data_IF_969667815372
#
_entry.id   IF_969667815372
#
_cell.length_a   1.000
_cell.length_b   1.000
_cell.length_c   1.000
_cell.angle_alpha   90.00
_cell.angle_beta   90.00
_cell.angle_gamma   90.00
#
_symmetry.space_group_name_H-M   'P 1'
#
loop_
_entity.id
_entity.type
_entity.pdbx_description
1 polymer ?
#
# COMPACT_ATOMS: atom_id res chain seq x y z
N UNK A 1 -51.57 -11.68 -33.47
CA UNK A 1 -51.72 -10.59 -32.17
C UNK A 1 -51.22 -11.08 -31.01
N UNK A 2 -52.17 -11.76 -30.51
CA UNK A 2 -51.63 -12.33 -29.17
C UNK A 2 -50.65 -13.18 -28.68
N UNK A 3 -49.22 -13.81 -29.69
CA UNK A 3 -48.14 -14.09 -29.41
C UNK A 3 -47.36 -13.54 -29.25
N UNK A 4 -47.26 -12.33 -30.04
CA UNK A 4 -46.46 -10.66 -30.18
C UNK A 4 -46.60 -10.02 -28.64
N UNK A 5 -47.96 -9.57 -28.64
CA UNK A 5 -48.20 -9.55 -26.64
C UNK A 5 -47.64 -10.17 -25.78
N UNK A 6 -47.67 -11.54 -25.79
CA UNK A 6 -47.11 -12.24 -25.04
C UNK A 6 -45.86 -12.59 -24.94
N UNK A 7 -44.78 -12.50 -25.97
CA UNK A 7 -43.69 -12.25 -25.93
C UNK A 7 -43.40 -10.66 -25.56
N UNK A 8 -43.71 -10.24 -25.65
CA UNK A 8 -42.94 -8.35 -25.34
C UNK A 8 -43.36 -8.52 -23.66
N UNK A 9 -44.70 -9.11 -22.99
CA UNK A 9 -44.20 -8.98 -22.09
C UNK A 9 -43.64 -9.67 -20.98
N UNK A 10 -43.46 -11.37 -21.15
CA UNK A 10 -42.06 -11.95 -21.12
C UNK A 10 -40.55 -11.01 -21.24
N UNK A 11 -40.46 -10.51 -22.29
CA UNK A 11 -39.48 -9.67 -22.55
C UNK A 11 -39.45 -8.49 -21.32
N UNK A 12 -40.46 -7.71 -21.22
CA UNK A 12 -40.76 -6.80 -20.31
C UNK A 12 -40.33 -7.00 -18.74
N UNK A 13 -40.68 -8.64 -18.60
CA UNK A 13 -40.37 -9.24 -17.39
C UNK A 13 -39.45 -9.65 -16.79
N UNK A 14 -38.64 -10.07 -17.97
CA UNK A 14 -37.12 -10.63 -18.38
C UNK A 14 -36.42 -9.37 -17.56
N UNK A 15 -36.47 -8.47 -18.53
CA UNK A 15 -35.78 -7.06 -18.30
C UNK A 15 -35.66 -6.50 -17.14
N UNK A 16 -36.88 -6.37 -16.26
CA UNK A 16 -37.02 -6.25 -14.99
C UNK A 16 -36.12 -7.03 -13.88
N UNK A 17 -35.77 -8.23 -14.00
CA UNK A 17 -35.38 -9.27 -13.39
C UNK A 17 -33.77 -9.16 -13.46
N UNK A 18 -33.51 -8.66 -14.57
CA UNK A 18 -31.83 -7.90 -15.11
C UNK A 18 -31.66 -6.85 -14.59
N UNK A 19 -32.19 -6.19 -14.61
CA UNK A 19 -32.19 -4.96 -13.84
C UNK A 19 -32.15 -4.67 -12.46
N UNK A 20 -33.25 -5.48 -11.69
CA UNK A 20 -33.01 -5.78 -10.03
C UNK A 20 -31.80 -6.90 -9.93
N UNK A 21 -30.81 -7.37 -10.79
CA UNK A 21 -30.13 -8.85 -10.42
C UNK A 21 -29.05 -7.56 -10.97
N UNK A 22 -28.42 -6.90 -11.81
CA UNK A 22 -27.58 -5.70 -12.09
C UNK A 22 -27.40 -4.77 -10.84
N UNK A 23 -28.63 -4.10 -10.19
CA UNK A 23 -28.45 -3.49 -9.15
C UNK A 23 -27.93 -4.01 -8.23
N UNK A 24 -28.44 -4.93 -7.33
CA UNK A 24 -28.00 -6.20 -6.52
C UNK A 24 -26.32 -6.34 -6.49
N UNK A 25 -26.18 -6.65 -7.44
CA UNK A 25 -24.44 -6.95 -7.89
C UNK A 25 -23.97 -5.98 -8.40
N UNK A 26 -24.34 -4.64 -8.52
CA UNK A 26 -23.52 -3.31 -8.64
C UNK A 26 -23.20 -2.61 -7.04
N UNK A 27 -24.72 -3.19 -6.10
CA UNK A 27 -24.19 -2.42 -4.55
C UNK A 27 -23.29 -3.54 -4.11
N UNK A 28 -22.97 -5.27 -4.50
CA UNK A 28 -22.60 -5.96 -4.03
C UNK A 28 -21.13 -5.70 -4.19
N UNK A 29 -20.81 -5.93 -5.43
CA UNK A 29 -19.22 -4.75 -6.23
C UNK A 29 -19.07 -3.76 -5.44
N UNK A 30 -19.91 -2.82 -5.06
CA UNK A 30 -19.47 -1.72 -4.25
C UNK A 30 -18.93 -1.88 -2.79
N UNK A 31 -20.14 -2.69 -2.18
CA UNK A 31 -19.54 -2.92 -0.75
C UNK A 31 -17.81 -4.11 -0.66
N UNK A 32 -18.13 -4.81 -1.60
CA UNK A 32 -17.07 -5.49 -2.13
C UNK A 32 -15.66 -5.01 -2.07
N UNK A 33 -15.43 -3.64 -2.80
CA UNK A 33 -14.45 -2.96 -3.23
C UNK A 33 -13.93 -2.43 -1.59
N UNK A 34 -15.50 -1.65 -1.26
CA UNK A 34 -15.04 -0.76 0.55
C UNK A 34 -14.20 -2.21 1.01
N UNK A 35 -14.64 -2.80 1.43
CA UNK A 35 -14.25 -3.75 2.13
C UNK A 35 -12.63 -4.10 1.86
N UNK A 36 -12.59 -4.25 0.79
CA UNK A 36 -10.76 -4.58 -0.10
C UNK A 36 -10.43 -3.62 0.39
N UNK A 37 -10.47 -2.16 -0.02
CA UNK A 37 -10.35 -1.31 0.40
C UNK A 37 -9.47 -0.59 1.98
N UNK A 38 -10.56 -0.76 2.86
CA UNK A 38 -10.41 -1.15 3.93
C UNK A 38 -9.33 -2.24 4.66
N UNK A 39 -9.03 -3.47 4.01
CA UNK A 39 -7.97 -4.68 4.56
C UNK A 39 -7.03 -4.24 4.09
N UNK A 40 -6.67 -3.45 2.78
CA UNK A 40 -5.75 -3.01 2.28
C UNK A 40 -5.06 -1.86 3.07
N UNK A 41 -5.99 -0.75 3.06
CA UNK A 41 -5.33 0.46 3.85
C UNK A 41 -4.84 0.17 5.58
N UNK A 42 -5.28 -1.29 6.00
CA UNK A 42 -5.30 -1.89 7.64
C UNK A 42 -3.86 -2.29 7.42
N UNK A 43 -3.63 -3.27 5.77
CA UNK A 43 -1.98 -3.66 5.87
C UNK A 43 -0.85 -2.69 5.70
N UNK A 44 -1.43 -1.81 4.75
CA UNK A 44 -0.23 -1.18 4.25
C UNK A 44 0.06 0.31 5.39
N UNK A 45 -1.21 -0.21 6.66
CA UNK A 45 -0.45 0.83 7.75
C UNK A 45 0.57 0.63 8.43
N UNK A 46 1.16 -0.69 8.06
CA UNK A 46 2.33 -1.19 8.51
C UNK A 46 3.57 -0.75 7.32
N UNK A 47 3.85 -0.68 6.47
CA UNK A 47 4.47 -0.22 5.08
C UNK A 47 4.82 1.10 5.42
N UNK A 48 6.04 1.65 5.51
CA UNK A 48 6.51 2.46 5.02
C UNK A 48 7.70 2.47 3.89
N UNK A 49 7.63 3.75 3.24
CA UNK A 49 8.31 4.28 1.95
C UNK A 49 9.68 5.11 2.11
N UNK A 50 10.66 4.69 1.85
CA UNK A 50 11.94 5.48 2.33
C UNK A 50 12.27 5.67 0.76
N UNK A 51 12.71 6.89 0.72
CA UNK A 51 13.51 7.78 -0.76
C UNK A 51 14.76 8.18 -0.05
N UNK A 52 15.44 8.33 -0.68
CA UNK A 52 16.72 8.84 -1.05
C UNK A 52 18.01 8.57 -0.13
N UNK A 53 18.05 6.93 -0.06
CA UNK A 53 19.17 5.89 0.31
C UNK A 53 19.75 5.99 -1.05
N UNK A 54 21.15 6.03 -1.35
CA UNK A 54 21.60 5.48 -2.50
C UNK A 54 22.07 3.56 -2.62
N UNK A 55 21.33 3.68 -4.10
CA UNK A 55 21.17 2.16 -4.22
C UNK A 55 22.49 1.47 -4.73
N UNK A 56 22.95 0.25 -4.24
CA UNK A 56 24.33 -0.50 -3.99
C UNK A 56 24.02 -1.74 -4.44
N UNK A 57 24.85 -2.50 -5.64
CA UNK A 57 24.79 -3.93 -5.72
C UNK A 57 25.41 -4.54 -4.72
N UNK A 58 24.45 -5.95 -4.42
CA UNK A 58 24.28 -6.94 -3.34
C UNK A 58 23.85 -6.01 -1.84
N UNK A 59 23.07 -5.11 -1.69
CA UNK A 59 23.00 -4.24 -0.56
C UNK A 59 21.74 -5.06 -0.22
N UNK A 60 21.72 -5.00 1.08
CA UNK A 60 20.58 -5.70 2.17
C UNK A 60 19.64 -4.86 2.62
N UNK A 61 18.80 -4.38 2.16
CA UNK A 61 17.85 -3.42 2.48
C UNK A 61 17.12 -3.92 3.93
N UNK A 62 17.06 -4.41 4.67
CA UNK A 62 16.61 -4.73 5.73
C UNK A 62 18.11 -3.85 6.74
N UNK A 63 19.49 -4.12 6.33
CA UNK A 63 20.49 -3.54 7.12
C UNK A 63 20.21 -2.19 7.05
N UNK A 64 20.01 -1.45 5.83
CA UNK A 64 19.70 -0.24 5.90
C UNK A 64 18.63 0.74 6.15
N UNK A 65 17.68 0.26 6.53
CA UNK A 65 16.55 0.25 7.27
C UNK A 65 16.89 0.40 8.86
N UNK A 66 17.39 -0.38 8.95
CA UNK A 66 18.54 -0.58 10.91
C UNK A 66 18.99 0.76 11.02
N UNK A 67 20.08 0.76 10.19
CA UNK A 67 21.03 1.69 9.86
C UNK A 67 20.49 3.24 10.12
N UNK A 68 19.64 3.54 9.15
CA UNK A 68 18.89 4.59 9.30
C UNK A 68 18.20 4.66 10.56
N UNK A 69 17.19 3.92 10.84
CA UNK A 69 16.87 4.29 11.79
C UNK A 69 17.51 4.55 13.96
N UNK A 70 18.39 3.68 13.20
CA UNK A 70 19.71 3.48 14.85
C UNK A 70 20.00 4.96 14.55
N UNK A 71 19.99 6.17 13.73
CA UNK A 71 20.86 6.64 13.71
C UNK A 71 19.79 8.45 13.88
N UNK A 72 18.74 7.70 14.19
CA UNK A 72 17.21 8.95 14.61
C UNK A 72 16.88 8.27 16.10
N UNK A 73 17.97 7.22 16.88
CA UNK A 73 17.74 6.46 18.30
C UNK A 73 15.95 6.12 18.11
N UNK A 74 15.57 5.20 16.79
CA UNK A 74 15.17 4.25 16.79
C UNK A 74 15.40 3.20 16.53
N UNK A 75 15.69 2.05 17.41
CA UNK A 75 15.95 0.75 17.27
C UNK A 75 15.05 -0.49 16.96
N UNK A 76 15.32 -0.65 15.54
CA UNK A 76 14.48 -1.51 15.09
C UNK A 76 15.58 -2.86 14.93
N UNK A 77 15.03 -4.16 14.80
CA UNK A 77 16.17 -5.59 14.61
C UNK A 77 15.34 -5.73 13.26
N UNK A 78 16.52 -6.48 12.48
CA UNK A 78 15.90 -7.23 11.59
C UNK A 78 14.75 -8.26 11.33
N UNK A 79 14.57 -8.80 12.50
CA UNK A 79 13.45 -9.64 12.91
C UNK A 79 11.87 -8.66 13.09
N UNK A 80 12.31 -7.47 13.21
CA UNK A 80 10.66 -6.36 13.41
C UNK A 80 10.54 -6.16 11.92
N UNK A 81 11.93 -6.30 10.74
CA UNK A 81 11.05 -6.30 9.64
C UNK A 81 10.13 -7.49 8.89
N UNK A 82 9.32 -7.38 8.68
CA UNK A 82 8.55 -8.69 7.76
C UNK A 82 9.15 -8.50 6.52
N UNK A 83 9.11 -8.04 5.46
CA UNK A 83 9.67 -7.32 4.43
C UNK A 83 10.18 -6.05 3.98
N UNK A 84 11.39 -6.29 2.87
CA UNK A 84 11.87 -4.84 2.44
C UNK A 84 12.50 -4.91 1.15
N UNK A 85 12.34 -4.48 0.38
CA UNK A 85 12.99 -4.16 -1.47
C UNK A 85 12.57 -2.75 -2.17
N UNK A 86 13.19 -2.83 -2.87
CA UNK A 86 13.45 -1.67 -3.83
C UNK A 86 11.90 -1.57 -4.55
N UNK A 87 11.25 -0.38 -4.97
CA UNK A 87 9.86 -0.62 -5.62
C UNK A 87 10.48 0.02 -7.02
N UNK A 88 10.00 -0.54 -7.84
CA UNK A 88 9.93 -0.22 -9.54
C UNK A 88 11.00 -1.19 -10.25
N UNK A 89 11.11 -0.94 -11.65
CA UNK A 89 12.30 -1.23 -12.21
C UNK A 89 14.43 -0.55 -12.48
N UNK A 90 14.73 -1.28 -12.12
CA UNK A 90 16.84 -0.35 -11.89
C UNK A 90 16.67 0.73 -13.01
N UNK A 91 17.04 1.48 -12.54
CA UNK A 91 17.16 2.64 -13.76
C UNK A 91 18.59 3.52 -13.31
N UNK A 92 19.32 3.99 -13.97
CA UNK A 92 20.69 4.43 -14.12
C UNK A 92 20.52 5.63 -13.86
N UNK A 93 21.18 6.51 -12.24
CA UNK A 93 21.34 7.99 -12.11
C UNK A 93 20.01 7.80 -10.82
N UNK A 94 18.82 6.65 -10.98
CA UNK A 94 17.93 6.99 -9.84
C UNK A 94 18.14 6.05 -8.88
N UNK A 95 17.89 6.43 -7.42
CA UNK A 95 18.02 5.89 -6.55
C UNK A 95 16.68 5.29 -6.19
N UNK A 96 16.24 4.02 -6.53
CA UNK A 96 14.77 3.09 -6.43
C UNK A 96 14.00 3.88 -5.10
N UNK A 97 12.71 4.16 -4.72
CA UNK A 97 12.95 3.92 -2.70
C UNK A 97 12.67 2.37 -2.46
N UNK A 98 12.82 2.40 -1.50
CA UNK A 98 12.70 1.04 0.00
C UNK A 98 11.03 1.32 0.48
N UNK A 99 10.69 0.41 -0.20
CA UNK A 99 9.46 -0.54 0.61
C UNK A 99 9.41 -1.44 1.83
N UNK A 100 9.25 -0.98 3.05
CA UNK A 100 9.65 -2.01 4.02
C UNK A 100 8.37 -1.81 4.70
N UNK A 101 7.74 -3.30 5.28
CA UNK A 101 7.04 -3.44 6.53
C UNK A 101 7.00 -3.79 7.38
N UNK A 102 6.83 -3.11 8.77
CA UNK A 102 7.21 -3.69 10.01
C UNK A 102 6.07 -4.51 10.20
N UNK A 103 6.83 -5.00 11.88
CA UNK A 103 5.81 -6.19 12.24
C UNK A 103 4.57 -5.38 12.98
N UNK A 104 5.27 -4.26 13.59
CA UNK A 104 4.39 -3.86 14.54
C UNK A 104 4.20 -2.35 14.10
N UNK A 105 2.56 -2.05 14.37
CA UNK A 105 2.31 -0.32 14.55
C UNK A 105 2.95 0.45 15.14
N UNK A 106 3.62 0.28 16.37
CA UNK A 106 3.75 1.43 17.24
C UNK A 106 5.28 1.71 17.14
N UNK A 107 6.48 0.64 16.34
CA UNK A 107 7.13 0.81 15.57
C UNK A 107 6.90 1.82 14.70
N UNK A 108 6.17 1.48 13.82
CA UNK A 108 5.93 2.75 12.64
C UNK A 108 5.54 3.74 13.48
N UNK A 109 4.66 4.17 14.13
CA UNK A 109 4.56 5.43 14.39
C UNK A 109 5.54 6.44 15.47
N UNK A 110 6.33 5.50 15.98
CA UNK A 110 7.56 6.16 16.60
C UNK A 110 8.33 6.47 15.72
N UNK A 111 9.04 5.83 14.61
CA UNK A 111 9.32 5.72 13.48
C UNK A 111 8.79 7.53 12.68
N UNK A 112 7.84 7.60 12.46
CA UNK A 112 7.21 8.94 11.85
C UNK A 112 7.45 9.89 13.24
N UNK A 113 7.62 9.58 14.03
CA UNK A 113 7.17 10.93 15.37
C UNK A 113 8.86 11.33 15.42
N UNK A 114 9.66 10.34 15.03
CA UNK A 114 11.06 10.67 14.82
C UNK A 114 11.57 11.28 13.50
N UNK A 115 11.10 10.84 12.15
CA UNK A 115 11.91 11.06 10.82
C UNK A 115 12.28 12.60 10.67
N UNK A 116 11.63 13.17 11.15
CA UNK A 116 12.35 14.73 10.87
C UNK A 116 13.70 14.95 11.85
N UNK A 117 14.00 14.44 12.57
CA UNK A 117 15.90 13.81 12.72
C UNK A 117 16.62 13.63 11.80
N UNK A 118 16.18 12.96 10.52
CA UNK A 118 17.04 12.37 9.65
C UNK A 118 17.90 13.73 9.13
N UNK A 119 17.18 15.04 9.33
CA UNK A 119 17.49 16.35 8.43
C UNK A 119 18.38 16.58 8.97
N UNK A 120 18.50 16.32 10.30
CA UNK A 120 19.91 16.76 10.99
C UNK A 120 21.17 15.57 11.40
N UNK A 121 20.88 14.34 10.52
CA UNK A 121 21.81 13.61 9.83
C UNK A 121 22.83 13.68 9.07
N UNK A 122 23.72 14.00 9.01
CA UNK A 122 24.54 13.96 7.97
C UNK A 122 24.44 13.18 6.32
N UNK A 123 24.77 12.25 6.79
CA UNK A 123 23.88 10.63 6.26
C UNK A 123 22.85 10.66 5.43
N UNK A 124 22.16 11.00 6.45
CA UNK A 124 20.35 11.09 5.79
C UNK A 124 19.88 12.26 5.65
N UNK A 125 20.57 13.02 5.23
CA UNK A 125 20.16 14.30 5.26
C UNK A 125 18.63 14.65 3.87
N UNK A 126 19.22 13.54 3.04
CA UNK A 126 18.29 13.63 2.15
C UNK A 126 17.19 12.57 1.50
N UNK A 127 17.54 11.68 2.89
CA UNK A 127 16.29 11.05 2.69
C UNK A 127 14.98 11.77 3.53
N UNK A 128 14.17 10.68 3.24
CA UNK A 128 12.46 10.73 3.53
C UNK A 128 11.75 9.79 3.45
N UNK A 129 10.86 9.67 4.51
CA UNK A 129 9.86 8.38 5.15
C UNK A 129 8.21 9.26 4.85
N UNK A 130 8.03 8.27 4.32
CA UNK A 130 6.43 8.63 3.46
C UNK A 130 6.01 7.27 3.63
N UNK A 131 4.48 7.62 4.24
CA UNK A 131 3.01 6.77 4.13
C UNK A 131 2.92 5.93 3.19
N UNK A 132 3.05 4.80 3.10
CA UNK A 132 2.19 3.98 1.49
C UNK A 132 0.76 4.07 2.46
N UNK A 133 0.20 5.00 1.33
CA UNK A 133 -1.19 5.20 1.04
C UNK A 133 -1.98 5.18 -0.44
N UNK A 134 -3.11 4.36 0.04
CA UNK A 134 -3.88 4.64 -1.20
C UNK A 134 -4.28 6.08 -2.19
#
# INVERSE_FOLDING_TARGET
>A
MKRSIFYAAQVKEHLTQIRETVAKHTEEITRLQLKSNGIEQYDRRLNILVHGIPEKDGEITNDLIVDMCDSIQVHIKPIDISASHRLGKKCIGKNRPIICRLLRYDMRKELFSNKKKLKKTENYKRVNIIQDYC
#
